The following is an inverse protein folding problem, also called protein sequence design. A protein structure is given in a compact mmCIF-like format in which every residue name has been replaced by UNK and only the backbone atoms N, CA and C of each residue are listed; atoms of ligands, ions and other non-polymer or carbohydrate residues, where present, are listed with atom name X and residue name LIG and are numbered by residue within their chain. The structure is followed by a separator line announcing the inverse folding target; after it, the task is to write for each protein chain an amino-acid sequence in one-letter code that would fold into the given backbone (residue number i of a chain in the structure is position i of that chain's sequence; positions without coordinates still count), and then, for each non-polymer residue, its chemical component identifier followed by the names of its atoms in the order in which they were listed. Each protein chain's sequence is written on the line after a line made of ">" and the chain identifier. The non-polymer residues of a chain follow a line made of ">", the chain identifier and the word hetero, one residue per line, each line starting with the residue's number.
data_IF_432484978187
#
_entry.id   IF_432484978187
#
_cell.length_a   1.000
_cell.length_b   1.000
_cell.length_c   1.000
_cell.angle_alpha   90.00
_cell.angle_beta   90.00
_cell.angle_gamma   90.00
#
_symmetry.space_group_name_H-M   'P 1'
#
loop_
_entity.id
_entity.type
_entity.pdbx_description
1 polymer ?
#
# COMPACT_ATOMS: atom_id res chain seq x y z
N UNK A 1 6.60 -14.82 -43.87
CA UNK A 1 5.59 -15.10 -43.39
C UNK A 1 5.48 -15.82 -42.60
N UNK A 2 5.50 -15.71 -41.14
CA UNK A 2 5.75 -16.04 -39.73
C UNK A 2 4.39 -15.92 -38.87
N UNK A 3 3.48 -17.16 -39.09
CA UNK A 3 1.97 -17.02 -38.14
C UNK A 3 2.63 -17.21 -36.46
N UNK A 4 1.52 -16.81 -35.93
CA UNK A 4 1.62 -16.28 -34.26
C UNK A 4 1.97 -18.12 -33.69
N UNK A 5 2.92 -18.28 -33.07
CA UNK A 5 2.67 -19.90 -31.91
C UNK A 5 1.53 -19.63 -31.13
N UNK A 6 0.72 -21.15 -30.73
CA UNK A 6 -0.07 -21.42 -30.17
C UNK A 6 0.40 -21.37 -28.53
N UNK A 7 -0.03 -20.59 -27.70
CA UNK A 7 0.35 -20.08 -25.97
C UNK A 7 0.18 -21.60 -25.61
N UNK A 8 0.85 -21.98 -25.14
CA UNK A 8 1.20 -23.60 -24.32
C UNK A 8 0.71 -23.38 -22.91
N UNK A 9 -0.32 -23.65 -22.57
CA UNK A 9 -1.10 -23.97 -21.89
C UNK A 9 -0.15 -24.77 -20.67
N UNK A 10 0.37 -24.16 -19.80
CA UNK A 10 0.87 -24.76 -18.34
C UNK A 10 -0.42 -24.92 -17.22
N UNK A 11 -0.55 -26.31 -16.78
CA UNK A 11 -1.21 -26.01 -15.20
C UNK A 11 -0.68 -25.96 -14.37
N UNK A 12 -1.51 -24.60 -13.30
CA UNK A 12 -1.06 -24.00 -12.82
C UNK A 12 -1.15 -25.37 -11.49
N UNK A 13 -0.14 -25.53 -10.96
CA UNK A 13 -0.46 -26.57 -9.69
C UNK A 13 -1.31 -25.80 -8.27
N UNK A 14 -2.37 -26.15 -7.84
CA UNK A 14 -3.56 -25.02 -6.77
C UNK A 14 -2.42 -26.01 -5.60
N UNK A 15 -2.11 -25.27 -4.37
CA UNK A 15 -1.39 -25.57 -3.09
C UNK A 15 -3.02 -26.21 -2.27
N UNK A 16 -2.82 -27.50 -2.05
CA UNK A 16 -3.67 -27.72 -1.12
C UNK A 16 -3.72 -27.35 0.05
N UNK A 17 -4.80 -26.29 0.69
CA UNK A 17 -4.07 -26.02 1.91
C UNK A 17 -4.22 -26.82 2.57
N UNK A 18 -3.95 -26.60 4.19
CA UNK A 18 -3.73 -27.89 5.07
C UNK A 18 -5.22 -28.19 5.80
N UNK A 19 -5.52 -29.47 6.12
CA UNK A 19 -6.60 -30.06 6.29
C UNK A 19 -6.31 -29.84 7.72
N UNK A 20 -7.61 -29.14 8.34
CA UNK A 20 -7.85 -28.54 9.85
C UNK A 20 -8.20 -29.97 10.35
N UNK A 21 -7.79 -30.26 11.21
CA UNK A 21 -7.55 -31.38 12.54
C UNK A 21 -9.02 -31.15 13.22
N UNK A 22 -10.06 -32.59 12.64
CA UNK A 22 -11.28 -32.64 13.27
C UNK A 22 -11.29 -32.84 14.85
N UNK A 23 -12.05 -31.74 15.11
CA UNK A 23 -11.93 -31.40 17.13
C UNK A 23 -12.88 -32.87 17.40
N UNK A 24 -11.93 -34.12 17.98
CA UNK A 24 -12.66 -34.88 18.33
C UNK A 24 -13.83 -34.32 20.27
N UNK A 25 -14.87 -34.88 20.77
CA UNK A 25 -15.66 -34.02 21.31
C UNK A 25 -15.06 -35.09 22.37
N UNK A 26 -14.30 -34.34 23.67
CA UNK A 26 -14.11 -34.90 25.05
C UNK A 26 -15.20 -34.27 25.84
N UNK A 27 -16.44 -34.80 26.20
CA UNK A 27 -17.40 -34.83 27.35
C UNK A 27 -17.60 -35.24 28.15
N UNK A 28 -18.40 -34.39 29.40
CA UNK A 28 -18.05 -34.27 30.91
C UNK A 28 -17.55 -33.94 31.98
N UNK A 29 -17.14 -32.96 32.07
CA UNK A 29 -16.09 -31.84 33.03
C UNK A 29 -16.61 -30.80 33.60
N UNK A 30 -17.54 -29.79 34.24
CA UNK A 30 -17.49 -28.66 34.25
C UNK A 30 -18.54 -27.47 34.04
N UNK A 31 -19.59 -27.66 33.97
CA UNK A 31 -20.34 -26.60 33.96
C UNK A 31 -20.14 -25.51 34.90
N UNK A 32 -19.27 -25.37 35.99
CA UNK A 32 -18.60 -24.08 36.61
C UNK A 32 -17.16 -23.39 35.73
N UNK A 33 -16.71 -24.02 35.33
CA UNK A 33 -16.05 -23.29 34.23
C UNK A 33 -16.11 -22.22 33.10
N UNK A 34 -17.22 -22.71 32.33
CA UNK A 34 -17.90 -21.93 31.07
C UNK A 34 -18.34 -20.87 31.93
N UNK A 35 -18.20 -20.41 33.01
CA UNK A 35 -19.21 -19.09 33.39
C UNK A 35 -18.38 -17.70 33.69
N UNK A 36 -16.62 -18.17 33.55
CA UNK A 36 -15.36 -17.30 33.98
C UNK A 36 -15.08 -17.11 32.94
N UNK A 37 -15.18 -17.98 31.73
CA UNK A 37 -14.66 -17.69 30.50
C UNK A 37 -15.70 -16.47 29.31
N UNK A 38 -16.50 -16.34 30.32
CA UNK A 38 -17.24 -15.45 29.26
C UNK A 38 -17.72 -13.73 29.90
N UNK A 39 -17.06 -14.23 30.67
CA UNK A 39 -16.81 -12.64 31.76
C UNK A 39 -15.32 -12.25 30.86
N UNK A 40 -13.87 -12.83 30.90
CA UNK A 40 -12.84 -12.24 30.00
C UNK A 40 -13.18 -11.91 29.16
N UNK A 41 -13.97 -12.69 28.15
CA UNK A 41 -14.27 -11.73 26.71
C UNK A 41 -14.84 -10.27 26.07
N UNK A 42 -15.55 -10.04 27.42
CA UNK A 42 -16.39 -9.05 27.60
C UNK A 42 -15.28 -7.73 27.94
N UNK A 43 -14.58 -8.12 28.24
CA UNK A 43 -13.42 -6.73 29.16
C UNK A 43 -12.49 -5.92 28.13
N UNK A 44 -12.25 -7.34 27.24
CA UNK A 44 -11.11 -7.12 26.40
C UNK A 44 -11.28 -6.56 24.86
N UNK A 45 -12.97 -6.81 24.54
CA UNK A 45 -13.60 -5.84 23.22
C UNK A 45 -13.55 -4.05 23.40
N UNK A 46 -13.59 -3.90 24.83
CA UNK A 46 -13.57 -2.00 25.09
C UNK A 46 -12.49 -1.29 25.14
N UNK A 47 -11.17 -2.26 25.03
CA UNK A 47 -10.09 -1.36 24.88
C UNK A 47 -9.01 -1.35 23.42
N UNK A 48 -9.70 -1.99 22.57
CA UNK A 48 -9.02 -2.18 21.35
C UNK A 48 -9.63 -1.14 20.54
N UNK A 49 -10.72 -0.38 20.89
CA UNK A 49 -11.20 0.85 20.48
C UNK A 49 -11.17 1.99 20.58
N UNK A 50 -9.79 2.34 21.44
CA UNK A 50 -9.24 3.73 21.99
C UNK A 50 -7.88 3.96 20.94
N UNK A 51 -7.54 3.27 20.48
CA UNK A 51 -5.94 3.47 19.56
C UNK A 51 -6.49 4.20 18.24
N UNK A 52 -8.29 4.18 17.69
CA UNK A 52 -8.19 5.13 17.01
C UNK A 52 -8.22 6.92 17.06
N UNK A 53 -6.64 7.47 16.89
CA UNK A 53 -6.44 8.61 16.77
C UNK A 53 -7.23 9.37 16.29
N UNK A 54 -8.31 10.17 17.43
CA UNK A 54 -9.00 11.21 17.23
C UNK A 54 -8.10 12.08 16.67
N UNK A 55 -7.40 12.34 15.39
CA UNK A 55 -6.79 13.18 15.31
C UNK A 55 -7.54 14.66 15.67
N UNK A 56 -7.56 15.75 16.15
CA UNK A 56 -8.08 16.34 16.56
C UNK A 56 -8.31 17.62 15.86
N UNK A 57 -8.99 17.26 14.98
CA UNK A 57 -9.26 18.52 14.33
C UNK A 57 -9.02 19.55 14.46
N UNK A 58 -7.92 20.45 14.32
CA UNK A 58 -7.58 21.80 14.44
C UNK A 58 -8.02 22.62 13.84
N UNK A 59 -8.98 23.39 14.05
CA UNK A 59 -10.17 24.28 12.80
C UNK A 59 -9.02 25.74 12.47
N UNK A 60 -7.94 25.50 13.00
CA UNK A 60 -6.60 26.75 12.77
C UNK A 60 -5.70 25.94 11.70
N UNK A 61 -5.97 24.44 10.94
CA UNK A 61 -5.25 23.89 9.46
C UNK A 61 -5.44 25.36 8.58
N UNK A 62 -4.41 26.23 8.36
CA UNK A 62 -4.22 26.55 7.34
C UNK A 62 -3.92 26.13 5.99
N UNK A 63 -4.86 26.34 4.99
CA UNK A 63 -5.30 25.71 3.54
C UNK A 63 -3.77 25.62 3.04
N UNK A 64 -2.99 24.51 2.82
CA UNK A 64 -1.87 24.26 2.58
C UNK A 64 -1.43 24.91 0.73
N UNK A 65 -0.52 25.36 -0.09
CA UNK A 65 -0.59 26.10 -0.70
C UNK A 65 -0.11 25.23 -1.43
N UNK A 66 1.15 23.81 -0.91
CA UNK A 66 1.60 22.57 -2.03
C UNK A 66 1.44 21.76 -0.89
N UNK A 67 1.76 20.49 -1.44
CA UNK A 67 2.01 19.00 -1.05
C UNK A 67 2.95 18.98 -0.09
N UNK A 68 4.03 19.98 -0.24
CA UNK A 68 5.59 20.24 0.49
C UNK A 68 5.09 20.88 1.91
N UNK A 69 3.98 21.14 1.76
CA UNK A 69 3.49 21.77 3.14
C UNK A 69 2.72 20.87 3.98
N UNK A 70 2.44 19.38 3.42
CA UNK A 70 1.95 18.68 4.22
C UNK A 70 2.63 17.73 4.76
N UNK A 71 2.92 17.56 5.93
CA UNK A 71 4.08 16.62 6.22
C UNK A 71 3.22 15.32 7.12
N UNK A 72 2.31 15.32 7.36
CA UNK A 72 1.54 14.24 7.44
C UNK A 72 0.69 13.35 6.80
N UNK A 73 1.18 11.91 6.93
CA UNK A 73 0.95 11.08 6.01
C UNK A 73 -0.46 10.58 5.54
N UNK A 74 -1.61 10.37 6.79
CA UNK A 74 -2.74 10.26 6.50
C UNK A 74 -3.53 11.68 5.68
N UNK A 75 -2.94 12.71 6.17
CA UNK A 75 -3.33 14.24 5.92
C UNK A 75 -3.06 14.28 4.08
N UNK A 76 -2.15 13.16 3.06
CA UNK A 76 -1.76 13.24 2.11
C UNK A 76 -2.85 12.69 1.11
N UNK A 77 -3.63 12.10 1.95
CA UNK A 77 -5.07 11.22 0.81
C UNK A 77 -6.28 12.11 1.16
N UNK A 78 -6.19 12.64 2.29
CA UNK A 78 -7.25 13.84 2.19
C UNK A 78 -7.06 14.96 2.02
N UNK A 79 -6.22 15.41 1.76
CA UNK A 79 -6.13 16.74 1.22
C UNK A 79 -7.09 17.15 -0.05
N UNK A 80 -7.20 16.37 -0.96
CA UNK A 80 -8.01 16.78 -1.43
C UNK A 80 -9.34 16.93 -1.78
N UNK A 81 -9.81 15.91 -0.45
CA UNK A 81 -11.15 16.59 0.02
C UNK A 81 -11.39 17.37 0.57
N UNK A 82 -10.29 18.29 1.18
CA UNK A 82 -10.20 18.94 2.55
C UNK A 82 -9.72 20.47 2.41
N UNK A 83 -9.12 20.65 0.80
CA UNK A 83 -8.47 21.82 0.38
C UNK A 83 -8.22 22.01 -1.18
N UNK A 84 -9.06 20.96 -1.51
CA UNK A 84 -8.61 20.99 -3.08
C UNK A 84 -7.56 21.25 -3.28
N UNK A 85 -7.02 20.50 -2.78
CA UNK A 85 -4.98 20.11 -3.66
C UNK A 85 -4.72 18.55 -3.77
N UNK A 86 -4.30 18.50 -5.33
CA UNK A 86 -4.09 17.03 -5.92
C UNK A 86 -2.88 16.78 -5.26
N UNK A 87 -2.52 15.39 -4.25
CA UNK A 87 -1.57 15.25 -3.91
C UNK A 87 -1.21 13.53 -4.22
N UNK A 88 0.26 13.30 -4.29
CA UNK A 88 0.66 11.18 -3.93
C UNK A 88 0.59 11.55 -3.02
N UNK A 89 -0.10 9.57 -2.34
CA UNK A 89 0.85 9.77 -1.18
C UNK A 89 1.97 10.33 -0.37
N UNK A 90 2.07 10.05 0.86
CA UNK A 90 3.36 10.23 1.51
C UNK A 90 4.78 10.00 1.32
N UNK A 91 5.60 10.60 0.96
CA UNK A 91 7.11 10.54 0.46
C UNK A 91 8.23 9.91 1.39
N UNK A 92 7.58 10.45 2.69
CA UNK A 92 8.54 10.52 3.75
C UNK A 92 8.67 11.49 4.96
N UNK A 93 8.95 12.48 4.39
CA UNK A 93 8.77 14.12 5.15
C UNK A 93 7.57 14.55 4.79
N UNK A 94 7.17 14.58 3.67
CA UNK A 94 5.85 15.35 3.04
C UNK A 94 5.18 14.82 1.80
N UNK A 95 4.45 15.34 1.47
CA UNK A 95 3.38 14.68 0.22
C UNK A 95 3.60 14.71 -0.68
N UNK A 96 3.67 14.10 -1.83
CA UNK A 96 4.59 14.10 -3.19
C UNK A 96 3.66 15.19 -4.12
N UNK A 97 4.21 15.72 -4.59
CA UNK A 97 3.43 16.72 -5.65
C UNK A 97 2.17 15.64 -6.34
N UNK A 98 1.30 15.47 -7.42
CA UNK A 98 0.67 15.38 -8.07
C UNK A 98 0.96 14.83 -8.95
N UNK A 99 1.71 15.78 -9.87
CA UNK A 99 2.76 15.88 -11.67
C UNK A 99 4.07 15.83 -10.97
N UNK A 100 5.13 15.52 -11.74
CA UNK A 100 6.50 16.31 -11.67
C UNK A 100 7.39 15.32 -10.44
N UNK A 101 7.25 14.78 -9.81
CA UNK A 101 8.18 13.96 -8.50
C UNK A 101 8.87 13.23 -9.26
N UNK A 102 9.77 12.93 -8.21
CA UNK A 102 11.11 11.91 -8.51
C UNK A 102 11.17 10.93 -7.64
N UNK A 103 12.09 10.15 -7.89
CA UNK A 103 12.72 9.44 -7.33
C UNK A 103 13.60 9.96 -5.91
N UNK A 104 14.29 11.35 -5.77
CA UNK A 104 15.10 12.29 -5.24
C UNK A 104 14.18 12.55 -4.20
N UNK A 105 13.03 13.21 -4.20
CA UNK A 105 11.59 13.15 -3.40
C UNK A 105 10.69 12.68 -3.01
N UNK A 106 11.53 11.29 -2.72
CA UNK A 106 11.28 10.11 -1.75
C UNK A 106 12.46 10.27 -0.47
N UNK A 107 11.95 10.22 0.69
CA UNK A 107 12.69 10.67 1.65
C UNK A 107 12.76 9.27 2.47
N UNK A 108 11.46 8.59 2.40
CA UNK A 108 11.38 6.91 3.10
C UNK A 108 11.66 5.62 2.51
N UNK A 109 12.91 4.91 3.11
CA UNK A 109 13.05 3.89 2.39
C UNK A 109 12.11 2.71 2.31
N UNK A 110 10.86 2.54 2.72
CA UNK A 110 10.20 1.45 2.46
C UNK A 110 9.21 2.15 1.22
N UNK A 111 9.21 3.19 1.17
CA UNK A 111 8.35 4.37 0.39
C UNK A 111 9.38 3.75 -1.00
N UNK A 112 10.53 3.89 -0.88
CA UNK A 112 11.69 3.83 -1.93
C UNK A 112 11.55 2.53 -2.76
N UNK A 113 11.71 1.25 -2.11
CA UNK A 113 11.71 -0.16 -2.30
C UNK A 113 9.75 0.00 -2.97
N UNK A 114 9.18 0.42 -2.57
CA UNK A 114 7.85 0.25 -3.20
C UNK A 114 7.46 1.16 -4.21
N UNK A 115 8.55 1.98 -4.93
CA UNK A 115 8.12 3.29 -5.49
C UNK A 115 7.50 2.99 -6.88
N UNK A 116 7.79 1.85 -7.38
CA UNK A 116 7.04 1.27 -8.81
C UNK A 116 5.42 0.69 -8.10
N UNK A 117 5.59 -0.08 -7.05
CA UNK A 117 4.26 -0.21 -7.17
C UNK A 117 3.19 0.80 -6.71
N UNK A 118 3.76 1.93 -6.10
CA UNK A 118 3.06 3.10 -5.41
C UNK A 118 2.15 3.72 -6.29
N UNK A 119 3.75 4.54 -7.14
CA UNK A 119 3.66 5.61 -8.19
C UNK A 119 4.21 5.57 -9.45
N UNK A 120 4.38 3.85 -9.39
CA UNK A 120 4.72 3.89 -11.55
C UNK A 120 6.24 4.45 -11.28
N UNK A 121 6.98 4.86 -10.32
CA UNK A 121 8.06 5.37 -10.28
C UNK A 121 9.44 4.05 -10.35
N UNK A 122 10.19 4.23 -11.82
CA UNK A 122 11.52 3.27 -11.50
C UNK A 122 12.54 3.70 -10.66
N UNK A 123 12.59 3.85 -9.30
CA UNK A 123 13.70 4.11 -8.57
C UNK A 123 14.96 3.16 -8.55
N UNK A 124 16.00 3.32 -7.86
CA UNK A 124 17.06 2.35 -7.97
C UNK A 124 16.83 1.89 -6.58
N UNK A 125 18.27 1.99 -5.59
CA UNK A 125 18.58 1.60 -4.25
C UNK A 125 18.38 3.03 -3.45
N UNK A 126 18.13 2.88 -2.49
CA UNK A 126 18.16 3.84 -1.15
C UNK A 126 19.58 4.23 -1.09
N UNK A 127 20.00 5.39 -1.06
CA UNK A 127 21.91 5.85 -1.26
C UNK A 127 21.15 7.29 0.19
N UNK A 128 22.29 7.33 0.87
CA UNK A 128 22.54 8.64 1.61
C UNK A 128 21.31 9.44 2.09
N UNK A 129 20.25 8.96 2.59
CA UNK A 129 18.56 9.15 2.92
C UNK A 129 17.94 9.58 1.91
N UNK A 130 17.72 9.57 0.18
CA UNK A 130 17.24 9.54 -0.77
C UNK A 130 16.57 8.54 -1.39
N UNK A 131 15.72 8.25 -2.38
CA UNK A 131 15.61 7.12 -3.56
C UNK A 131 16.56 8.03 -4.88
N UNK A 132 17.26 7.05 -5.66
CA UNK A 132 18.13 7.42 -6.46
C UNK A 132 17.03 6.97 -7.57
N UNK A 133 17.42 7.98 -8.35
CA UNK A 133 16.84 7.63 -10.20
C UNK A 133 17.79 6.51 -10.42
N UNK A 134 17.25 5.37 -11.77
CA UNK A 134 17.71 5.09 -12.63
C UNK A 134 18.81 5.90 -13.50
N UNK A 135 19.98 5.32 -13.36
CA UNK A 135 21.10 5.75 -14.07
C UNK A 135 20.76 4.90 -15.68
N UNK A 136 21.37 5.31 -16.59
CA UNK A 136 21.14 5.51 -18.28
C UNK A 136 21.83 4.14 -18.52
N UNK A 137 22.71 3.36 -17.75
CA UNK A 137 22.83 2.22 -17.36
C UNK A 137 21.75 1.12 -17.07
N UNK A 138 21.33 1.64 -16.10
CA UNK A 138 20.01 0.42 -15.43
C UNK A 138 18.95 0.52 -16.49
N UNK A 139 18.55 1.73 -16.78
CA UNK A 139 17.33 1.59 -17.85
C UNK A 139 17.87 0.55 -19.35
N UNK A 140 18.86 0.63 -19.68
CA UNK A 140 19.84 -0.30 -20.48
C UNK A 140 19.69 -1.52 -20.39
N UNK A 141 19.94 -1.79 -18.57
CA UNK A 141 20.03 -3.20 -18.17
C UNK A 141 18.45 -3.99 -18.11
N UNK A 142 17.53 -3.05 -18.37
CA UNK A 142 16.31 -3.63 -17.71
C UNK A 142 16.14 -4.42 -19.19
N UNK A 143 15.36 -5.80 -18.35
CA UNK A 143 14.82 -7.16 -19.47
C UNK A 143 13.59 -6.20 -20.40
N UNK A 144 13.91 -6.70 -21.55
CA UNK A 144 12.74 -6.07 -22.44
C UNK A 144 11.12 -6.66 -21.47
N UNK A 145 11.20 -7.94 -21.11
CA UNK A 145 10.17 -8.00 -20.47
C UNK A 145 9.11 -7.19 -19.63
N UNK A 146 10.35 -6.51 -18.77
CA UNK A 146 9.62 -5.23 -17.75
C UNK A 146 9.91 -3.85 -19.09
N UNK A 147 9.74 -3.59 -20.19
CA UNK A 147 9.03 -2.64 -20.68
C UNK A 147 7.73 -2.98 -20.60
N UNK A 148 6.86 -2.72 -19.52
CA UNK A 148 5.18 -2.52 -19.85
C UNK A 148 5.17 -1.53 -20.54
N UNK A 149 4.39 -2.13 -22.01
CA UNK A 149 3.99 -1.71 -22.91
C UNK A 149 3.31 -0.20 -22.62
N UNK A 150 4.06 1.12 -22.60
CA UNK A 150 3.45 1.70 -21.73
C UNK A 150 2.59 2.75 -22.73
N UNK A 151 2.50 2.16 -23.93
CA UNK A 151 2.05 2.53 -25.44
C UNK A 151 -0.12 1.49 -24.65
N UNK A 152 -0.28 0.83 -23.87
CA UNK A 152 -1.48 0.89 -22.95
C UNK A 152 -2.26 -0.07 -22.90
N UNK A 153 -1.90 -1.43 -22.45
CA UNK A 153 -3.09 -2.18 -22.15
C UNK A 153 -2.66 -3.25 -20.30
N UNK A 154 -1.73 -2.67 -19.59
CA UNK A 154 -1.60 -2.62 -18.20
C UNK A 154 -3.23 -1.41 -18.11
N UNK A 155 -4.20 -1.07 -18.30
CA UNK A 155 -5.96 -1.63 -17.38
C UNK A 155 -5.67 -2.53 -16.79
N UNK A 156 -4.76 -2.68 -15.29
CA UNK A 156 -4.78 -2.50 -14.33
C UNK A 156 -6.02 -1.73 -13.62
N UNK A 157 -7.20 -1.76 -13.73
CA UNK A 157 -7.94 -0.66 -13.44
C UNK A 157 -7.70 0.42 -11.72
N UNK A 158 -6.85 1.03 -12.44
CA UNK A 158 -6.48 2.43 -11.80
C UNK A 158 -7.49 3.22 -12.35
N UNK A 159 -8.34 2.99 -12.23
CA UNK A 159 -9.84 4.13 -11.93
C UNK A 159 -8.79 5.23 -10.15
N UNK A 160 -8.81 6.54 -11.22
CA UNK A 160 -8.34 7.40 -10.24
C UNK A 160 -9.36 8.02 -9.54
N UNK A 161 -10.93 7.48 -10.01
CA UNK A 161 -11.91 7.91 -9.14
C UNK A 161 -12.31 6.62 -7.83
N UNK A 162 -11.55 5.39 -8.22
CA UNK A 162 -11.89 4.68 -7.29
C UNK A 162 -10.77 5.08 -5.54
N UNK A 163 -11.58 5.16 -5.08
CA UNK A 163 -11.05 5.59 -3.59
C UNK A 163 -10.27 4.58 -3.03
N UNK A 164 -9.13 4.91 -2.28
CA UNK A 164 -8.10 3.80 -1.61
C UNK A 164 -8.78 3.28 -0.65
N UNK A 165 -9.41 2.53 -0.39
CA UNK A 165 -10.09 2.02 0.62
C UNK A 165 -9.06 1.08 1.64
#
# INVERSE_FOLDING_TARGET
>A
SSGPRPLRQVPIPYPLGPALPASSLGAMAGAALRALAVVCMAAAAAAISASAHTAKWNPYMKKPRSCREVTDADMCLLTYWLFNVSCKPFGGSYCLPAEDYKCEDITDQNTCKDAFRQYGLFCNEWKTGSCTAPTEFDLLAMPEEYTVDWEGTHKADYDPHTPWH
#
